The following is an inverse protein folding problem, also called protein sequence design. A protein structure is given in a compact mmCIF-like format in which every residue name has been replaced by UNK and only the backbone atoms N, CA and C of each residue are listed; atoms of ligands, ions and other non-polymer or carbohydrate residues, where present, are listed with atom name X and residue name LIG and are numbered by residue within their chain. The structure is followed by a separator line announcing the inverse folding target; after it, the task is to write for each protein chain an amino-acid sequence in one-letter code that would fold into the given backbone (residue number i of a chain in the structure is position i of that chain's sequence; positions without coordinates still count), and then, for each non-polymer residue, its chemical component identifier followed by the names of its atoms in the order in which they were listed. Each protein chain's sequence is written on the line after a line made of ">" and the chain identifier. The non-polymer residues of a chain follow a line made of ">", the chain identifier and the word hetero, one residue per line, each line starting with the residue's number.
data_IF_804055202830
#
_entry.id   IF_804055202830
#
_cell.length_a   1.000
_cell.length_b   1.000
_cell.length_c   1.000
_cell.angle_alpha   90.00
_cell.angle_beta   90.00
_cell.angle_gamma   90.00
#
_symmetry.space_group_name_H-M   'P 1'
#
loop_
_entity.id
_entity.type
_entity.pdbx_description
1 polymer ?
#
# COMPACT_ATOMS: atom_id res chain seq x y z
N UNK A 1 -26.93 -28.34 -12.57
CA UNK A 1 -26.83 -27.41 -12.98
C UNK A 1 -26.26 -27.71 -14.39
N UNK A 2 -26.46 -27.37 -16.24
CA UNK A 2 -26.06 -27.42 -17.65
C UNK A 2 -24.70 -26.45 -17.22
N UNK A 3 -23.45 -27.13 -17.44
CA UNK A 3 -22.19 -26.00 -17.95
C UNK A 3 -22.77 -24.80 -18.51
N UNK A 4 -23.80 -24.84 -19.61
CA UNK A 4 -24.27 -23.14 -19.95
C UNK A 4 -24.83 -22.42 -19.37
N UNK A 5 -25.14 -23.27 -17.99
CA UNK A 5 -26.06 -21.72 -16.93
C UNK A 5 -24.88 -21.38 -16.33
N UNK A 6 -23.92 -22.26 -15.71
CA UNK A 6 -22.80 -21.87 -15.20
C UNK A 6 -21.80 -20.80 -16.03
N UNK A 7 -22.12 -20.71 -16.81
CA UNK A 7 -20.88 -19.88 -17.84
C UNK A 7 -22.05 -18.72 -18.20
N UNK A 8 -23.82 -18.51 -18.27
CA UNK A 8 -24.54 -17.31 -18.28
C UNK A 8 -24.48 -16.75 -16.81
N UNK A 9 -24.44 -17.27 -15.61
CA UNK A 9 -23.90 -16.53 -14.74
C UNK A 9 -22.75 -15.88 -14.36
N UNK A 10 -22.01 -16.28 -14.90
CA UNK A 10 -20.15 -15.41 -15.06
C UNK A 10 -20.75 -14.42 -16.36
N UNK A 11 -21.60 -14.65 -16.57
CA UNK A 11 -21.82 -13.14 -18.17
C UNK A 11 -21.85 -11.92 -17.50
N UNK A 12 -22.40 -11.15 -16.48
CA UNK A 12 -22.31 -10.14 -15.89
C UNK A 12 -21.12 -9.60 -15.55
N UNK A 13 -20.53 -10.49 -14.76
CA UNK A 13 -19.13 -10.18 -14.12
C UNK A 13 -18.07 -10.32 -15.39
N UNK A 14 -18.06 -11.14 -16.49
CA UNK A 14 -17.03 -11.11 -17.51
C UNK A 14 -17.33 -9.21 -18.14
N UNK A 15 -18.49 -9.09 -18.26
CA UNK A 15 -18.82 -7.80 -19.39
C UNK A 15 -18.46 -6.54 -18.04
N UNK A 16 -18.27 -6.91 -16.95
CA UNK A 16 -17.86 -6.33 -16.02
C UNK A 16 -16.20 -5.91 -16.09
N UNK A 17 -15.63 -6.95 -16.14
CA UNK A 17 -14.34 -6.96 -16.15
C UNK A 17 -13.76 -6.40 -17.39
N UNK A 18 -14.06 -6.41 -18.59
CA UNK A 18 -14.02 -6.45 -19.68
C UNK A 18 -14.12 -5.02 -20.32
N UNK A 19 -15.28 -3.92 -19.59
CA UNK A 19 -15.74 -2.89 -19.49
C UNK A 19 -14.93 -1.79 -18.93
N UNK A 20 -14.78 -2.53 -17.10
CA UNK A 20 -13.61 -1.67 -16.18
C UNK A 20 -12.67 -2.10 -15.60
N UNK A 21 -11.75 -3.11 -16.68
CA UNK A 21 -10.31 -3.21 -16.51
C UNK A 21 -9.89 -3.45 -17.63
N UNK A 22 -10.14 -3.77 -18.54
CA UNK A 22 -9.68 -4.84 -19.72
C UNK A 22 -9.06 -3.36 -20.55
N UNK A 23 -10.79 -2.38 -20.73
CA UNK A 23 -10.70 -1.67 -21.83
C UNK A 23 -9.54 -0.29 -21.51
N UNK A 24 -9.55 -0.29 -20.23
CA UNK A 24 -8.80 1.22 -19.62
C UNK A 24 -7.73 0.50 -19.82
N UNK A 25 -7.12 -0.59 -19.45
CA UNK A 25 -5.99 -1.41 -19.88
C UNK A 25 -5.03 -1.05 -20.82
N UNK A 26 -6.47 -1.19 -22.35
CA UNK A 26 -5.98 -1.42 -23.30
C UNK A 26 -5.65 -0.02 -23.50
N UNK A 27 -6.64 1.31 -23.55
CA UNK A 27 -6.35 2.27 -23.72
C UNK A 27 -5.45 3.29 -23.46
N UNK A 28 -4.99 2.94 -22.19
CA UNK A 28 -3.29 3.43 -21.85
C UNK A 28 -2.33 2.16 -22.41
N UNK A 29 -2.11 1.64 -23.40
CA UNK A 29 -1.69 1.00 -23.83
C UNK A 29 -1.64 1.74 -25.03
N UNK A 30 -2.86 1.62 -25.76
CA UNK A 30 -2.72 2.02 -26.73
C UNK A 30 -2.09 3.82 -27.04
N UNK A 31 -2.77 4.74 -26.19
CA UNK A 31 -2.14 5.94 -26.12
C UNK A 31 -0.53 5.97 -25.74
N UNK A 32 -0.36 5.27 -24.84
CA UNK A 32 1.49 4.82 -24.62
C UNK A 32 2.12 4.89 -26.31
N UNK A 33 1.72 4.18 -26.77
CA UNK A 33 2.38 3.81 -28.58
C UNK A 33 1.76 4.87 -29.12
N UNK A 34 1.04 5.82 -28.92
CA UNK A 34 0.52 6.08 -29.86
C UNK A 34 1.14 7.81 -30.23
N UNK A 35 1.85 8.12 -31.50
CA UNK A 35 2.51 9.40 -31.09
C UNK A 35 1.47 10.43 -31.73
N UNK A 36 1.95 11.60 -31.43
CA UNK A 36 1.01 12.74 -32.13
C UNK A 36 0.90 12.97 -33.69
N UNK A 37 1.70 12.37 -34.27
CA UNK A 37 1.55 11.99 -35.79
C UNK A 37 0.44 11.05 -36.59
N UNK A 38 -0.07 10.26 -35.09
CA UNK A 38 -1.26 9.04 -35.66
C UNK A 38 -0.21 8.32 -35.78
N UNK A 39 1.29 7.95 -35.67
CA UNK A 39 2.20 6.98 -35.65
C UNK A 39 2.12 6.38 -34.52
N UNK A 40 3.23 4.73 -34.71
CA UNK A 40 3.63 4.16 -33.68
C UNK A 40 4.74 5.12 -32.88
N UNK A 41 5.02 4.87 -31.78
CA UNK A 41 6.28 6.16 -30.97
C UNK A 41 6.51 5.26 -29.92
N UNK A 42 7.91 5.46 -28.92
CA UNK A 42 7.92 4.94 -27.79
C UNK A 42 8.23 6.12 -26.87
N UNK A 43 8.32 7.27 -27.62
CA UNK A 43 8.87 8.12 -27.32
C UNK A 43 8.00 8.86 -25.49
N UNK A 44 6.95 8.13 -25.29
CA UNK A 44 6.19 8.52 -24.04
C UNK A 44 5.99 7.56 -23.21
N UNK A 45 6.89 6.12 -23.64
CA UNK A 45 7.60 5.32 -23.01
C UNK A 45 9.19 5.37 -22.00
N UNK A 46 9.33 6.18 -23.18
CA UNK A 46 11.14 6.75 -23.02
C UNK A 46 10.86 8.25 -21.97
N UNK A 47 10.18 8.68 -21.69
CA UNK A 47 9.63 10.09 -21.06
C UNK A 47 9.96 9.49 -19.94
N UNK A 48 10.23 8.28 -19.18
CA UNK A 48 10.23 8.02 -17.75
C UNK A 48 11.84 8.20 -17.65
N UNK A 49 12.54 8.44 -18.41
CA UNK A 49 14.28 8.54 -18.41
C UNK A 49 14.52 10.36 -18.24
N UNK A 50 13.09 10.63 -18.58
CA UNK A 50 13.41 12.40 -18.05
C UNK A 50 13.86 12.63 -16.62
N UNK A 51 14.62 13.57 -16.27
CA UNK A 51 15.15 13.59 -15.13
C UNK A 51 14.06 14.23 -14.30
N UNK A 52 13.22 14.92 -14.11
CA UNK A 52 12.24 15.19 -13.49
C UNK A 52 11.23 13.86 -13.27
N UNK A 53 10.77 12.72 -14.20
CA UNK A 53 10.01 11.88 -13.95
C UNK A 53 11.08 10.58 -12.99
N UNK A 54 12.55 10.31 -13.23
CA UNK A 54 13.27 9.75 -12.24
C UNK A 54 13.23 10.00 -11.48
N UNK A 55 13.73 11.24 -10.57
CA UNK A 55 13.14 11.69 -9.10
C UNK A 55 12.73 11.68 -8.76
N UNK A 56 11.06 12.15 -9.18
CA UNK A 56 9.92 11.83 -8.94
C UNK A 56 9.48 10.18 -8.42
N UNK A 57 9.97 9.32 -9.70
CA UNK A 57 9.97 7.67 -9.35
C UNK A 57 10.68 7.48 -7.86
N UNK A 58 12.11 8.15 -8.08
CA UNK A 58 12.91 7.47 -7.14
C UNK A 58 12.47 8.01 -5.88
N UNK A 59 12.14 9.31 -5.47
CA UNK A 59 10.96 9.63 -4.31
C UNK A 59 9.82 8.92 -3.82
N UNK A 60 9.19 8.43 -4.80
CA UNK A 60 8.13 7.61 -4.24
C UNK A 60 8.37 6.19 -4.40
N UNK A 61 9.20 5.35 -4.45
CA UNK A 61 10.09 4.45 -4.08
C UNK A 61 10.46 4.37 -3.09
N UNK A 62 11.40 5.49 -2.51
CA UNK A 62 11.89 5.92 -0.85
C UNK A 62 10.98 5.93 -0.56
N UNK A 63 9.65 6.62 -0.70
CA UNK A 63 8.93 6.91 0.87
C UNK A 63 7.52 5.96 0.77
N UNK A 64 7.56 4.80 -0.17
CA UNK A 64 6.79 3.79 -0.37
C UNK A 64 7.70 2.50 0.30
N UNK A 65 8.63 2.59 0.34
CA UNK A 65 9.56 1.49 1.19
C UNK A 65 9.44 1.96 2.75
N UNK A 66 10.04 3.62 2.64
CA UNK A 66 10.12 3.90 4.32
C UNK A 66 8.42 3.86 5.01
N UNK A 67 7.26 4.32 4.01
CA UNK A 67 5.82 3.77 4.79
C UNK A 67 5.72 2.53 5.10
N UNK A 68 5.88 1.21 4.12
CA UNK A 68 5.88 0.10 4.55
C UNK A 68 6.74 -0.50 5.51
N UNK A 69 8.05 -0.52 5.73
CA UNK A 69 8.72 -0.56 6.77
C UNK A 69 8.11 0.13 7.95
N UNK A 70 7.77 0.92 8.15
CA UNK A 70 6.76 2.12 9.39
C UNK A 70 5.67 1.19 9.80
N UNK A 71 4.82 0.50 8.22
CA UNK A 71 3.91 -0.14 8.57
C UNK A 71 3.92 -1.73 9.21
N UNK A 72 4.89 -2.18 8.74
CA UNK A 72 5.52 -3.25 9.66
C UNK A 72 5.70 -3.55 10.83
N UNK A 73 6.69 -2.50 11.08
CA UNK A 73 7.57 -2.33 12.83
C UNK A 73 6.10 -1.87 13.35
N UNK A 74 5.16 -0.95 13.43
CA UNK A 74 3.75 -1.32 13.94
C UNK A 74 2.90 -2.26 13.84
N UNK A 75 2.60 -2.75 12.80
CA UNK A 75 1.45 -3.39 12.89
C UNK A 75 1.73 -5.21 12.96
N UNK A 76 3.18 -5.53 13.09
CA UNK A 76 3.35 -6.70 13.57
C UNK A 76 3.04 -6.78 15.42
N UNK A 77 4.33 -6.15 16.45
CA UNK A 77 3.63 -6.14 17.59
C UNK A 77 2.44 -5.72 17.56
N UNK A 78 1.43 -5.16 17.02
CA UNK A 78 0.05 -5.28 17.52
C UNK A 78 -0.43 -6.10 16.91
N UNK A 79 -0.28 -6.58 15.85
CA UNK A 79 -1.19 -8.14 15.51
C UNK A 79 -1.05 -9.29 16.45
N UNK A 80 0.28 -9.12 17.56
CA UNK A 80 0.56 -9.89 18.21
C UNK A 80 0.11 -9.72 19.19
N UNK A 81 -0.32 -8.49 19.54
CA UNK A 81 -0.82 -7.84 21.32
C UNK A 81 -2.51 -8.20 20.71
N UNK A 82 -3.02 -8.33 19.74
CA UNK A 82 -4.33 -8.42 19.76
C UNK A 82 -4.35 -10.43 19.50
N UNK A 83 -3.75 -10.71 18.79
CA UNK A 83 -4.08 -12.14 18.94
C UNK A 83 -3.51 -12.83 20.16
N UNK A 84 -3.15 -12.24 20.93
CA UNK A 84 -2.48 -12.83 22.29
C UNK A 84 -3.48 -12.47 23.94
N UNK A 85 -4.26 -11.48 23.45
CA UNK A 85 -6.00 -10.90 23.98
C UNK A 85 -6.70 -11.47 23.81
N UNK A 86 -6.95 -12.48 24.85
CA UNK A 86 -8.28 -12.94 24.88
C UNK A 86 -9.52 -12.65 25.20
N UNK A 87 -9.46 -11.81 24.23
CA UNK A 87 -10.63 -11.02 24.06
C UNK A 87 -12.20 -11.33 23.40
N UNK A 88 -13.29 -11.99 24.13
CA UNK A 88 -14.27 -12.75 23.59
C UNK A 88 -15.09 -12.48 21.82
N UNK A 89 -14.76 -11.41 21.45
CA UNK A 89 -14.51 -10.59 20.04
C UNK A 89 -13.25 -10.44 19.02
N UNK A 90 -12.62 -10.65 19.43
CA UNK A 90 -11.21 -10.53 18.87
C UNK A 90 -11.72 -10.10 17.22
N UNK A 91 -12.30 -10.48 16.47
CA UNK A 91 -13.37 -9.80 15.40
C UNK A 91 -13.71 -8.22 15.36
N UNK A 92 -14.43 -8.00 16.84
CA UNK A 92 -14.97 -6.94 16.98
C UNK A 92 -13.26 -5.36 17.06
N UNK A 93 -12.40 -6.29 17.69
CA UNK A 93 -10.98 -5.22 17.78
C UNK A 93 -10.27 -5.00 16.77
N UNK A 94 -10.26 -6.11 15.85
CA UNK A 94 -9.91 -5.50 14.17
C UNK A 94 -10.80 -5.42 13.62
N UNK A 95 -12.32 -5.01 13.64
CA UNK A 95 -12.69 -4.33 13.14
C UNK A 95 -12.71 -2.75 13.49
N UNK A 96 -12.81 -2.29 14.92
CA UNK A 96 -12.40 -1.07 15.32
C UNK A 96 -11.35 -0.56 14.41
N UNK A 97 -9.93 -0.69 14.38
CA UNK A 97 -8.82 -0.65 13.34
C UNK A 97 -9.30 -0.28 12.16
N UNK A 98 -10.18 -1.03 11.85
CA UNK A 98 -10.53 -0.29 10.24
C UNK A 98 -11.89 0.18 10.00
N UNK A 99 -12.79 1.16 11.11
CA UNK A 99 -13.45 2.08 11.20
C UNK A 99 -12.82 3.19 10.50
N UNK A 100 -11.18 3.84 10.43
CA UNK A 100 -11.08 4.95 10.12
C UNK A 100 -10.84 4.71 8.64
N UNK A 101 -10.94 3.59 7.94
CA UNK A 101 -11.17 3.29 6.45
C UNK A 101 -12.34 3.96 6.02
N UNK A 102 -13.36 3.32 6.58
CA UNK A 102 -14.71 4.04 6.46
C UNK A 102 -14.88 5.03 6.13
N UNK A 103 -14.33 6.12 6.09
CA UNK A 103 -14.51 7.71 6.39
C UNK A 103 -13.57 7.60 4.93
N UNK A 104 -14.43 8.93 4.44
CA UNK A 104 -14.15 9.32 3.10
C UNK A 104 -12.18 9.76 3.41
N UNK A 105 -12.16 9.48 2.21
CA UNK A 105 -10.25 9.26 2.02
C UNK A 105 -9.96 10.90 1.98
N UNK A 106 -10.55 11.68 1.21
CA UNK A 106 -9.85 13.51 1.11
C UNK A 106 -10.33 13.89 2.47
N UNK A 107 -11.52 13.58 3.20
CA UNK A 107 -11.45 14.17 4.48
C UNK A 107 -10.84 13.65 5.35
N UNK A 108 -10.45 12.77 5.48
CA UNK A 108 -9.29 11.89 6.79
C UNK A 108 -7.83 12.91 6.31
N UNK A 109 -7.76 12.84 4.98
CA UNK A 109 -6.26 13.54 4.62
C UNK A 109 -6.24 15.08 4.78
N UNK A 110 -7.40 15.54 4.77
CA UNK A 110 -7.49 16.88 4.83
C UNK A 110 -7.49 17.49 6.65
N UNK A 111 -8.46 16.44 7.07
CA UNK A 111 -8.32 16.83 9.02
C UNK A 111 -6.45 16.44 9.46
N UNK A 112 -5.54 15.35 8.62
CA UNK A 112 -4.36 15.62 9.18
C UNK A 112 -3.81 16.73 8.63
N UNK A 113 -4.46 16.97 7.68
CA UNK A 113 -3.64 18.89 7.33
C UNK A 113 -3.96 19.65 8.04
N UNK A 114 -5.40 19.73 8.84
CA UNK A 114 -5.60 20.93 9.98
C UNK A 114 -4.63 20.49 10.89
N UNK A 115 -5.03 19.16 11.42
CA UNK A 115 -3.86 18.79 12.66
C UNK A 115 -2.42 19.58 12.88
N UNK A 116 -1.39 18.82 11.59
CA UNK A 116 0.03 19.37 11.26
C UNK A 116 -0.35 20.73 11.04
N UNK A 117 -0.99 21.29 10.69
CA UNK A 117 -0.86 22.54 10.08
C UNK A 117 -0.09 24.00 11.60
N UNK A 118 0.69 24.82 10.96
CA UNK A 118 1.70 25.38 11.96
C UNK A 118 0.31 25.91 12.95
N UNK A 119 -0.80 26.29 13.11
CA UNK A 119 -1.72 26.64 14.08
C UNK A 119 -2.89 25.47 14.16
N UNK A 120 -2.31 24.48 13.95
CA UNK A 120 -3.34 23.19 13.96
C UNK A 120 -3.10 22.83 15.47
N UNK A 121 -4.21 21.95 15.66
CA UNK A 121 -4.22 21.19 17.07
C UNK A 121 -3.19 20.70 17.89
N UNK A 122 -2.25 20.40 17.05
CA UNK A 122 -1.11 19.69 17.75
C UNK A 122 -0.04 20.89 18.34
N UNK A 123 0.13 21.99 17.15
CA UNK A 123 1.21 22.94 17.90
C UNK A 123 0.23 23.56 18.70
N UNK A 124 -0.85 23.76 18.81
CA UNK A 124 -1.38 24.66 19.67
C UNK A 124 -1.36 23.60 21.15
N UNK A 125 -1.57 22.10 20.99
CA UNK A 125 -1.26 21.80 22.16
C UNK A 125 0.29 21.82 22.91
N UNK A 126 1.12 21.75 21.75
CA UNK A 126 2.34 22.01 22.03
C UNK A 126 3.22 22.85 22.99
N UNK A 127 3.09 24.62 22.27
CA UNK A 127 2.88 25.65 22.67
C UNK A 127 2.60 26.13 24.07
N UNK A 128 0.85 25.16 24.45
CA UNK A 128 0.69 25.69 25.39
C UNK A 128 1.36 24.58 26.66
N UNK A 129 2.39 23.46 26.31
CA UNK A 129 2.93 22.72 27.52
C UNK A 129 4.22 23.42 27.16
N UNK A 130 4.68 24.45 26.70
CA UNK A 130 6.08 25.37 26.74
C UNK A 130 7.13 24.54 25.40
N UNK A 131 6.69 23.38 24.65
CA UNK A 131 7.62 23.02 23.64
C UNK A 131 7.29 23.61 22.55
N UNK A 132 8.38 23.51 21.99
CA UNK A 132 8.61 24.40 20.41
C UNK A 132 7.49 23.46 19.09
N UNK A 133 7.01 24.54 18.08
CA UNK A 133 5.81 23.44 17.57
C UNK A 133 6.79 23.23 16.78
N UNK A 134 6.06 22.15 15.90
CA UNK A 134 5.98 20.81 14.92
C UNK A 134 5.83 21.24 13.62
N UNK A 135 6.65 22.12 12.89
CA UNK A 135 6.77 22.49 11.45
C UNK A 135 6.97 21.35 10.34
N UNK A 136 6.19 20.08 10.43
CA UNK A 136 6.30 19.09 9.85
C UNK A 136 5.93 19.10 8.00
N UNK A 137 4.78 19.96 8.08
CA UNK A 137 4.02 20.54 7.31
C UNK A 137 4.76 20.41 5.31
N UNK A 138 4.00 20.36 4.70
CA UNK A 138 4.80 20.20 3.13
C UNK A 138 6.48 19.85 3.33
N UNK A 139 6.20 18.35 3.71
CA UNK A 139 7.99 17.82 3.82
C UNK A 139 7.60 16.34 3.58
N UNK A 140 8.37 15.47 2.74
CA UNK A 140 8.06 14.23 2.63
C UNK A 140 7.73 13.11 4.55
N UNK A 141 8.39 13.77 5.07
CA UNK A 141 7.62 13.82 6.62
C UNK A 141 6.09 12.93 7.18
N UNK A 142 5.35 14.48 6.47
CA UNK A 142 4.15 14.83 6.45
C UNK A 142 3.19 13.69 5.71
N UNK A 143 4.31 13.50 4.27
CA UNK A 143 3.44 12.71 3.51
C UNK A 143 3.55 11.14 4.21
N UNK A 144 4.63 10.93 4.34
CA UNK A 144 4.92 9.44 4.97
C UNK A 144 3.91 9.11 6.04
N UNK A 145 3.78 10.23 7.39
CA UNK A 145 2.89 9.90 8.13
C UNK A 145 1.20 9.68 7.56
N UNK A 146 0.78 10.54 6.61
CA UNK A 146 -0.39 10.34 5.99
C UNK A 146 -0.57 9.50 5.23
N UNK A 147 0.56 8.23 4.51
CA UNK A 147 0.91 7.24 3.79
C UNK A 147 0.93 5.85 4.76
N UNK A 148 1.11 6.16 6.38
CA UNK A 148 1.61 4.88 6.95
C UNK A 148 -0.04 5.14 7.88
N UNK A 149 -0.74 6.25 8.25
CA UNK A 149 -2.03 6.11 8.60
C UNK A 149 -3.23 5.60 7.84
N UNK A 150 -2.95 5.70 6.55
CA UNK A 150 -3.43 5.01 5.43
C UNK A 150 -3.98 3.65 5.26
N UNK A 151 -2.41 3.38 5.18
CA UNK A 151 -2.15 1.92 4.83
C UNK A 151 -1.73 0.84 6.01
N UNK A 152 -1.51 1.69 7.47
CA UNK A 152 -1.68 0.62 8.43
C UNK A 152 -2.45 -0.55 8.23
N UNK A 153 -3.81 -0.68 8.67
CA UNK A 153 -4.40 -1.55 8.34
C UNK A 153 -4.64 -2.47 7.04
N UNK A 154 -4.35 -1.99 6.20
CA UNK A 154 -3.57 -3.31 4.89
C UNK A 154 -2.53 -3.95 5.51
N UNK A 155 -1.16 -3.57 6.14
CA UNK A 155 -0.47 -4.40 6.90
C UNK A 155 -0.99 -5.42 8.11
N UNK A 156 -2.05 -4.73 8.97
CA UNK A 156 -2.14 -5.02 9.94
C UNK A 156 -3.00 -6.30 9.66
N UNK A 157 -4.10 -6.14 8.99
CA UNK A 157 -5.15 -7.42 8.68
C UNK A 157 -4.48 -9.02 8.00
N UNK A 158 -3.38 -8.95 6.89
CA UNK A 158 -3.04 -9.98 6.76
C UNK A 158 -1.97 -10.60 7.69
N UNK A 159 -0.89 -9.87 8.25
CA UNK A 159 -0.81 -10.27 9.56
C UNK A 159 -1.19 -11.22 10.31
N UNK A 160 -2.00 -10.36 10.63
CA UNK A 160 -3.06 -10.69 12.24
C UNK A 160 -3.35 -12.18 11.43
N UNK A 161 -4.66 -11.88 10.35
CA UNK A 161 -5.28 -13.43 9.74
C UNK A 161 -4.09 -14.33 9.80
N UNK A 162 -2.45 -14.18 9.53
CA UNK A 162 -1.97 -15.61 9.80
C UNK A 162 -1.49 -15.78 10.79
N UNK A 163 -0.92 -14.96 11.94
CA UNK A 163 -1.15 -15.75 13.02
C UNK A 163 -2.33 -16.18 14.10
N UNK A 164 -3.55 -15.95 13.82
CA UNK A 164 -4.75 -16.40 14.14
C UNK A 164 -5.35 -18.14 13.14
N UNK A 165 -4.12 -18.20 12.33
CA UNK A 165 -3.84 -19.50 11.93
C UNK A 165 -2.88 -19.83 12.59
N UNK A 166 -2.54 -20.09 13.64
CA UNK A 166 -1.39 -20.73 14.37
C UNK A 166 -2.26 -21.13 15.81
N UNK A 167 -1.88 -22.62 15.73
CA UNK A 167 -2.31 -23.34 16.88
C UNK A 167 -1.77 -22.98 18.19
N UNK A 168 -2.55 -22.84 19.10
CA UNK A 168 -1.85 -22.81 20.53
C UNK A 168 -0.98 -24.20 20.73
N UNK A 169 -1.49 -25.41 20.78
CA UNK A 169 -0.77 -26.74 20.81
C UNK A 169 0.52 -26.32 20.55
N UNK A 170 1.20 -26.05 19.19
CA UNK A 170 2.19 -25.68 18.63
C UNK A 170 3.11 -24.89 19.43
N UNK A 171 2.98 -23.64 20.32
CA UNK A 171 3.85 -23.32 21.32
C UNK A 171 3.78 -23.45 22.80
N UNK A 172 2.41 -24.34 23.08
CA UNK A 172 2.58 -25.33 24.19
C UNK A 172 3.39 -26.66 24.32
N UNK A 173 3.60 -26.97 23.19
CA UNK A 173 4.61 -28.20 22.81
C UNK A 173 6.45 -27.46 22.96
N UNK A 174 6.29 -26.20 22.08
CA UNK A 174 7.71 -25.77 22.05
C UNK A 174 8.26 -25.27 23.43
N UNK A 175 7.60 -24.63 24.48
CA UNK A 175 7.31 -24.22 25.93
C UNK A 175 7.75 -25.44 26.78
N UNK A 176 7.10 -27.03 26.55
CA UNK A 176 7.36 -28.31 26.99
C UNK A 176 8.76 -28.06 26.85
N UNK A 177 9.46 -28.36 25.56
CA UNK A 177 10.75 -28.75 25.25
C UNK A 177 11.65 -27.82 25.67
N UNK A 178 11.43 -26.63 26.39
CA UNK A 178 12.38 -25.68 27.69
C UNK A 178 12.48 -24.34 26.23
N UNK A 179 11.59 -23.86 24.91
CA UNK A 179 12.29 -22.93 24.53
C UNK A 179 11.28 -21.53 24.92
N UNK A 180 12.58 -20.53 24.91
CA UNK A 180 12.03 -18.93 25.88
C UNK A 180 10.75 -18.66 24.89
N UNK A 181 10.22 -17.29 25.02
CA UNK A 181 9.53 -16.64 24.09
C UNK A 181 10.35 -15.90 23.01
N UNK A 182 11.50 -15.88 22.92
CA UNK A 182 12.47 -15.19 21.66
C UNK A 182 12.25 -16.48 20.97
N UNK A 183 12.87 -17.65 21.26
CA UNK A 183 12.86 -18.56 20.23
C UNK A 183 11.53 -19.10 19.63
N UNK A 184 10.41 -19.02 20.40
CA UNK A 184 9.27 -19.17 19.13
C UNK A 184 8.95 -18.00 18.57
N UNK A 185 8.99 -17.07 19.20
CA UNK A 185 9.08 -15.95 18.15
C UNK A 185 9.53 -15.84 16.65
N UNK A 186 10.68 -16.51 16.75
CA UNK A 186 12.02 -16.54 15.62
C UNK A 186 11.65 -17.71 14.80
N UNK A 187 11.57 -19.05 15.74
CA UNK A 187 11.19 -20.45 14.82
C UNK A 187 9.97 -20.73 14.91
N UNK A 188 9.19 -20.33 15.33
CA UNK A 188 7.44 -20.34 14.83
C UNK A 188 6.66 -19.98 14.30
N UNK A 189 6.79 -18.33 15.10
CA UNK A 189 5.93 -17.28 14.89
C UNK A 189 5.91 -16.39 13.88
N UNK A 190 7.41 -15.80 13.51
CA UNK A 190 7.71 -15.47 12.62
C UNK A 190 7.70 -16.25 10.94
N UNK A 191 8.30 -17.29 10.95
CA UNK A 191 8.06 -18.30 9.36
C UNK A 191 6.56 -18.72 9.58
N UNK A 192 5.65 -18.51 10.10
CA UNK A 192 4.35 -19.24 9.75
C UNK A 192 3.93 -17.90 9.38
N UNK A 193 4.03 -16.76 9.78
CA UNK A 193 3.43 -15.68 9.41
C UNK A 193 4.34 -14.70 8.37
N UNK A 194 5.01 -15.31 7.81
CA UNK A 194 6.17 -14.61 6.18
C UNK A 194 4.61 -14.34 5.24
N UNK A 195 4.01 -15.57 5.06
CA UNK A 195 3.09 -15.05 3.76
C UNK A 195 2.29 -13.89 4.44
N UNK A 196 1.64 -13.64 5.27
CA UNK A 196 1.11 -12.73 5.74
C UNK A 196 1.57 -11.08 5.59
N UNK A 197 2.69 -11.40 6.30
CA UNK A 197 3.81 -10.18 5.89
C UNK A 197 3.91 -9.75 4.32
N UNK A 198 4.46 -10.54 3.62
CA UNK A 198 4.43 -10.52 1.80
C UNK A 198 2.89 -10.05 1.78
N UNK A 199 1.91 -10.46 1.99
CA UNK A 199 0.89 -10.07 1.47
C UNK A 199 0.62 -8.41 1.93
N UNK A 200 0.79 -8.07 3.44
CA UNK A 200 0.54 -6.91 3.98
C UNK A 200 1.70 -6.20 3.19
N UNK A 201 3.12 -6.05 2.73
CA UNK A 201 4.11 -5.48 2.04
C UNK A 201 3.65 -5.17 0.41
N UNK A 202 2.57 -6.08 -0.33
CA UNK A 202 2.25 -5.66 -1.13
C UNK A 202 1.20 -4.58 -1.04
N UNK A 203 -0.02 -5.07 -0.51
CA UNK A 203 -0.86 -4.03 0.19
C UNK A 203 -0.52 -2.66 0.56
N UNK A 204 0.51 -2.15 0.87
CA UNK A 204 1.02 -1.01 1.72
C UNK A 204 1.58 -0.54 0.29
N UNK A 205 2.82 -0.96 -0.50
CA UNK A 205 3.80 -0.55 -1.03
C UNK A 205 3.22 -0.09 -2.32
N UNK A 206 2.69 -0.75 -2.79
CA UNK A 206 2.16 -0.80 -4.42
C UNK A 206 0.90 0.75 -4.56
N UNK A 207 0.25 0.79 -3.57
CA UNK A 207 -0.63 1.73 -3.38
C UNK A 207 0.08 3.30 -3.02
N UNK A 208 1.11 3.17 -2.09
CA UNK A 208 1.78 3.62 -1.55
C UNK A 208 2.59 4.83 -2.56
N UNK A 209 3.32 3.87 -3.36
CA UNK A 209 3.72 4.29 -5.00
C UNK A 209 3.22 5.04 -5.87
N UNK A 210 1.90 5.29 -5.73
CA UNK A 210 0.67 5.80 -6.82
C UNK A 210 -0.02 6.33 -6.05
N UNK A 211 0.34 6.91 -4.56
CA UNK A 211 -0.22 7.85 -3.78
C UNK A 211 -0.01 9.25 -4.09
N UNK A 212 -0.64 9.91 -4.78
CA UNK A 212 -0.92 11.44 -5.43
C UNK A 212 -1.38 12.05 -4.49
N UNK A 213 -2.85 11.90 -4.15
CA UNK A 213 -3.37 12.98 -3.33
C UNK A 213 -3.11 13.06 -1.65
N UNK A 214 -2.25 12.14 -1.30
CA UNK A 214 -1.77 12.57 0.13
C UNK A 214 -0.83 13.41 -0.14
N UNK A 215 -0.14 13.26 -1.36
CA UNK A 215 1.46 14.13 -1.29
C UNK A 215 1.05 15.29 -1.66
N UNK A 216 -0.31 15.78 -2.92
CA UNK A 216 -0.39 17.07 -3.28
C UNK A 216 -1.22 17.77 -1.85
N UNK A 217 -1.69 17.16 -0.91
CA UNK A 217 -2.35 17.73 0.25
C UNK A 217 -1.31 17.83 1.17
N UNK A 218 -0.70 16.94 1.79
CA UNK A 218 0.11 17.71 2.82
C UNK A 218 1.79 17.30 2.37
N UNK A 219 2.34 17.10 1.18
CA UNK A 219 3.41 17.69 1.02
C UNK A 219 3.26 19.15 -0.30
N UNK A 220 2.11 19.73 0.01
CA UNK A 220 1.72 21.20 -0.29
C UNK A 220 2.68 21.40 -1.83
N UNK A 221 2.76 20.45 -2.78
CA UNK A 221 2.99 20.44 -3.89
C UNK A 221 4.70 20.41 -3.61
N UNK A 222 5.44 20.30 -2.77
CA UNK A 222 6.92 19.94 -3.26
C UNK A 222 7.47 19.05 -3.31
N UNK A 223 6.59 18.15 -2.73
CA UNK A 223 6.27 16.53 -2.72
C UNK A 223 6.32 15.76 -3.87
N UNK A 224 6.89 16.03 -4.90
CA UNK A 224 6.24 15.61 -6.04
C UNK A 224 6.53 13.71 -6.40
N UNK A 225 5.69 13.22 -6.54
CA UNK A 225 5.48 11.75 -6.77
C UNK A 225 5.03 11.51 -8.10
N UNK A 226 5.55 10.28 -8.60
CA UNK A 226 5.44 9.71 -10.00
C UNK A 226 3.66 10.25 -10.33
N UNK A 227 2.61 9.66 -9.37
CA UNK A 227 1.37 9.68 -9.37
C UNK A 227 1.24 11.21 -9.19
N UNK A 228 1.86 11.99 -8.95
CA UNK A 228 1.39 13.63 -9.03
C UNK A 228 1.37 13.97 -10.82
N UNK A 229 2.67 13.45 -11.36
CA UNK A 229 2.89 13.27 -12.71
C UNK A 229 2.10 12.61 -13.56
N UNK A 230 1.88 11.60 -13.53
CA UNK A 230 0.58 10.56 -14.27
C UNK A 230 -0.64 11.60 -14.14
N UNK A 231 -1.10 11.70 -12.82
CA UNK A 231 -2.25 12.68 -12.56
C UNK A 231 -2.25 13.60 -12.98
N UNK A 232 -1.13 15.07 -13.19
CA UNK A 232 -0.96 15.70 -14.07
C UNK A 232 -1.24 15.85 -15.67
N UNK A 233 -0.64 15.07 -16.16
CA UNK A 233 -0.71 14.64 -17.76
C UNK A 233 -2.22 14.45 -18.21
N UNK A 234 -2.91 13.40 -17.07
CA UNK A 234 -4.29 13.34 -17.42
C UNK A 234 -5.23 14.22 -16.93
N UNK A 235 -5.17 15.15 -16.17
CA UNK A 235 -5.97 16.02 -15.71
C UNK A 235 -5.52 17.71 -16.36
N UNK A 236 -4.40 17.57 -16.57
CA UNK A 236 -4.50 19.47 -16.78
C UNK A 236 -3.71 19.04 -17.71
N UNK A 237 -2.48 18.67 -18.59
CA UNK A 237 -1.89 18.28 -20.12
C UNK A 237 -2.26 18.11 -20.98
N UNK A 238 -3.44 17.54 -20.46
CA UNK A 238 -4.48 16.80 -22.18
C UNK A 238 -3.57 16.02 -22.67
N UNK A 239 -2.55 15.72 -22.03
CA UNK A 239 -1.42 14.64 -22.55
C UNK A 239 -1.57 13.06 -22.57
N UNK A 240 -2.66 12.67 -22.68
CA UNK A 240 -3.03 11.20 -22.90
C UNK A 240 -1.85 10.24 -23.43
N UNK A 241 -0.90 10.71 -24.15
CA UNK A 241 0.63 9.61 -24.38
C UNK A 241 1.32 10.01 -23.47
N UNK A 242 2.08 10.92 -22.42
CA UNK A 242 2.49 11.63 -21.65
C UNK A 242 2.56 10.85 -20.47
N UNK A 243 1.10 10.68 -19.95
CA UNK A 243 0.32 10.30 -18.93
C UNK A 243 0.31 8.69 -18.37
N UNK A 244 -0.38 8.39 -20.07
CA UNK A 244 -0.04 6.51 -20.26
C UNK A 244 1.26 5.66 -20.77
N UNK A 245 2.14 6.60 -20.79
CA UNK A 245 3.51 6.05 -21.24
C UNK A 245 3.91 6.25 -19.94
N UNK A 246 3.65 6.94 -19.31
CA UNK A 246 4.49 6.86 -17.22
C UNK A 246 3.57 5.42 -17.10
N UNK A 247 2.42 5.79 -17.18
CA UNK A 247 1.53 4.66 -15.94
C UNK A 247 1.85 3.34 -16.85
N UNK A 248 2.38 2.93 -17.80
CA UNK A 248 2.94 1.38 -18.50
C UNK A 248 3.52 1.26 -17.92
N UNK A 249 5.10 1.84 -17.46
CA UNK A 249 5.95 1.76 -16.99
C UNK A 249 5.99 1.52 -15.52
N UNK A 250 5.52 2.43 -15.03
CA UNK A 250 4.71 2.18 -13.40
C UNK A 250 3.98 0.70 -13.32
N UNK A 251 2.97 0.57 -14.23
CA UNK A 251 2.58 -0.41 -14.21
C UNK A 251 3.20 -2.13 -14.26
N UNK A 252 4.10 -1.67 -14.86
CA UNK A 252 5.25 -3.17 -15.42
C UNK A 252 6.08 -3.31 -14.16
N UNK A 253 6.63 -2.01 -13.65
CA UNK A 253 7.78 -1.72 -12.41
C UNK A 253 6.76 -2.43 -11.00
N UNK A 254 5.55 -2.38 -10.91
CA UNK A 254 4.71 -2.35 -10.19
C UNK A 254 4.21 -4.54 -9.99
N UNK A 255 3.97 -5.19 -10.97
CA UNK A 255 3.89 -6.34 -11.75
C UNK A 255 5.37 -7.23 -11.28
N UNK A 256 6.49 -6.70 -12.11
CA UNK A 256 8.07 -7.18 -11.60
C UNK A 256 7.96 -6.92 -9.79
N UNK A 257 7.32 -5.92 -9.35
CA UNK A 257 7.69 -6.09 -7.80
C UNK A 257 6.89 -7.21 -7.13
N UNK A 258 5.75 -7.20 -7.33
CA UNK A 258 4.90 -8.36 -6.98
C UNK A 258 4.95 -9.63 -7.47
N UNK A 259 5.75 -10.18 -8.59
CA UNK A 259 6.39 -11.20 -9.28
C UNK A 259 7.30 -11.42 -8.11
N UNK A 260 8.77 -10.59 -8.15
CA UNK A 260 9.36 -11.18 -7.01
C UNK A 260 8.84 -11.20 -5.47
N UNK A 261 7.79 -10.26 -4.91
CA UNK A 261 7.90 -10.78 -4.03
C UNK A 261 7.10 -11.96 -3.84
N UNK A 262 6.04 -12.43 -4.50
CA UNK A 262 5.56 -13.75 -4.89
C UNK A 262 6.63 -15.04 -4.74
N UNK A 263 8.04 -14.95 -5.47
CA UNK A 263 8.59 -15.89 -5.77
C UNK A 263 8.70 -16.57 -3.67
N UNK A 264 8.94 -15.44 -3.32
CA UNK A 264 9.91 -15.35 -2.23
C UNK A 264 8.75 -16.44 -1.40
N UNK A 265 7.32 -16.11 -1.38
CA UNK A 265 6.21 -16.38 -0.76
C UNK A 265 5.81 -18.11 -1.20
N UNK A 266 6.37 -18.54 -2.33
CA UNK A 266 6.05 -20.05 -2.61
C UNK A 266 7.31 -20.39 -1.89
N UNK A 267 8.60 -20.06 -2.00
CA UNK A 267 9.50 -20.71 -0.53
C UNK A 267 9.56 -20.60 0.53
N UNK A 268 8.20 -20.23 1.32
CA UNK A 268 8.13 -20.20 2.61
C UNK A 268 6.96 -21.50 2.77
N UNK A 269 6.35 -21.37 2.11
CA UNK A 269 5.34 -22.74 2.25
C UNK A 269 5.48 -24.40 1.79
N UNK A 270 6.78 -24.09 0.83
CA UNK A 270 7.65 -25.36 0.70
C UNK A 270 7.98 -25.93 2.13
N UNK A 271 8.97 -24.54 2.34
CA UNK A 271 10.02 -25.37 3.81
C UNK A 271 8.99 -25.17 5.17
N UNK A 272 7.55 -25.27 4.98
CA UNK A 272 7.18 -25.62 6.27
C UNK A 272 6.13 -26.73 6.65
N UNK A 273 6.89 -27.52 5.37
CA UNK A 273 6.20 -28.61 5.00
C UNK A 273 6.84 -30.66 5.33
N UNK A 274 8.54 -29.42 5.85
CA UNK A 274 9.59 -31.01 6.11
C UNK A 274 9.75 -30.49 7.80
#
# INVERSE_FOLDING_TARGET
>A
MSKIKKQLLAGPYLIWIIGFIILPLFMIMYYAFKGSDGGFTFEYVAAIAQHTNIKALLLSLRLGIICTIICLVLSYPLAMILNGLKIKNQSFVVFVFMLPMWMNFMLRILAWKQLLSKNGVINSILTTLGLPGFNIMNTSGAVVLGMVYDFLPFMLLPIYNSMTRIKNDWIEAALDLGANKVTIFFKIILPLTVSGVISGIVMVFVPSLTSFAISQILGGGKVLLIGNIIEQDFVHGSQWGAGSGLSLVLMVFVLISMALVNLFDKEGDQSALW
#
